data_IF_099026274825
#
_entry.id   IF_099026274825
#
_cell.length_a   1.000
_cell.length_b   1.000
_cell.length_c   1.000
_cell.angle_alpha   90.00
_cell.angle_beta   90.00
_cell.angle_gamma   90.00
#
_symmetry.space_group_name_H-M   'P 1'
#
loop_
_entity.id
_entity.type
_entity.pdbx_description
1 polymer ?
#
# COMPACT_ATOMS: atom_id res chain seq x y z
N UNK A 1 -19.97 -11.99 -18.34
CA UNK A 1 -20.05 -11.28 -17.62
C UNK A 1 -19.27 -11.31 -16.24
N UNK A 2 -19.68 -12.24 -15.46
CA UNK A 2 -18.78 -12.64 -14.31
C UNK A 2 -16.70 -12.57 -14.43
N UNK A 3 -16.58 -13.33 -15.41
CA UNK A 3 -14.52 -12.78 -15.78
C UNK A 3 -13.84 -11.60 -15.43
N UNK A 4 -15.29 -10.36 -15.97
CA UNK A 4 -14.64 -9.01 -15.45
C UNK A 4 -14.44 -8.74 -13.87
N UNK A 5 -15.49 -9.16 -12.93
CA UNK A 5 -16.08 -9.33 -12.43
C UNK A 5 -14.47 -9.97 -11.03
N UNK A 6 -14.23 -11.24 -11.76
CA UNK A 6 -13.67 -12.25 -11.32
C UNK A 6 -11.80 -11.61 -10.99
N UNK A 7 -11.67 -11.13 -11.98
CA UNK A 7 -10.40 -10.19 -12.44
C UNK A 7 -10.11 -8.80 -11.57
N UNK A 8 -11.09 -8.15 -11.42
CA UNK A 8 -11.27 -6.94 -10.78
C UNK A 8 -11.30 -7.27 -9.07
N UNK A 9 -11.94 -8.93 -9.20
CA UNK A 9 -11.69 -9.10 -7.36
C UNK A 9 -10.21 -9.96 -7.05
N UNK A 10 -9.31 -10.19 -8.31
CA UNK A 10 -8.66 -10.89 -8.16
C UNK A 10 -7.62 -9.88 -7.96
N UNK A 11 -7.40 -8.78 -8.46
CA UNK A 11 -6.67 -7.46 -8.77
C UNK A 11 -6.54 -6.75 -7.09
N UNK A 12 -8.09 -6.72 -6.52
CA UNK A 12 -8.45 -6.10 -5.56
C UNK A 12 -7.60 -7.44 -4.33
N UNK A 13 -7.99 -8.40 -4.16
CA UNK A 13 -6.80 -9.57 -3.05
C UNK A 13 -5.46 -9.01 -3.40
N UNK A 14 -4.92 -9.03 -4.97
CA UNK A 14 -3.38 -9.22 -4.63
C UNK A 14 -2.68 -7.34 -4.09
N UNK A 15 -3.60 -6.40 -4.41
CA UNK A 15 -3.40 -5.45 -3.89
C UNK A 15 -3.32 -5.34 -2.05
N UNK A 16 -4.38 -5.49 -1.93
CA UNK A 16 -4.64 -6.13 0.13
C UNK A 16 -3.55 -7.00 0.32
N UNK A 17 -2.86 -7.84 0.11
CA UNK A 17 -2.12 -8.75 -0.16
C UNK A 17 -0.54 -7.93 0.11
N UNK A 18 -0.49 -6.77 -0.94
CA UNK A 18 1.02 -5.83 -1.21
C UNK A 18 1.03 -5.40 -0.38
N UNK A 19 -0.10 -4.53 -0.55
CA UNK A 19 -0.58 -3.36 0.99
C UNK A 19 0.27 -3.93 2.68
N UNK A 20 -0.58 -5.09 2.97
CA UNK A 20 -0.01 -5.44 4.25
C UNK A 20 0.89 -6.35 4.46
N UNK A 21 1.51 -6.61 3.57
CA UNK A 21 2.66 -7.25 3.10
C UNK A 21 4.17 -5.59 3.90
N UNK A 22 3.77 -4.91 2.49
CA UNK A 22 4.62 -3.35 2.69
C UNK A 22 4.10 -3.14 4.41
N UNK A 23 2.90 -3.12 4.88
CA UNK A 23 3.44 -2.42 6.52
C UNK A 23 4.32 -3.38 7.18
N UNK A 24 3.90 -4.53 7.26
CA UNK A 24 4.78 -5.73 7.94
C UNK A 24 6.00 -5.46 7.85
N UNK A 25 6.61 -5.69 6.74
CA UNK A 25 7.63 -4.82 5.98
C UNK A 25 8.66 -3.85 6.71
N UNK A 26 7.92 -2.92 6.54
CA UNK A 26 8.22 -1.73 7.45
C UNK A 26 7.75 -1.89 8.61
N UNK A 27 7.07 -2.62 9.26
CA UNK A 27 7.10 -2.70 11.05
C UNK A 27 8.18 -3.49 11.21
N UNK A 28 8.75 -4.06 10.84
CA UNK A 28 9.86 -5.34 11.08
C UNK A 28 11.01 -4.91 11.11
N UNK A 29 11.17 -4.57 9.69
CA UNK A 29 12.77 -4.57 9.50
C UNK A 29 13.33 -3.83 9.28
N UNK A 30 14.62 -3.53 9.98
CA UNK A 30 15.71 -2.11 9.85
C UNK A 30 15.66 -1.37 8.78
N UNK A 31 14.86 -0.61 8.50
CA UNK A 31 14.73 0.31 7.44
C UNK A 31 14.43 1.63 7.95
N UNK A 32 15.04 2.68 7.35
CA UNK A 32 15.72 4.07 7.28
C UNK A 32 14.07 4.46 7.44
N UNK A 33 13.59 5.81 7.43
CA UNK A 33 12.39 6.83 6.81
C UNK A 33 12.28 6.71 5.20
N UNK A 34 13.25 7.05 4.73
CA UNK A 34 13.90 7.56 3.48
C UNK A 34 12.99 6.04 2.54
N UNK A 35 13.73 4.73 2.97
CA UNK A 35 13.28 3.85 2.44
C UNK A 35 11.78 3.48 2.78
N UNK A 36 11.30 3.21 3.85
CA UNK A 36 10.23 3.15 4.47
C UNK A 36 9.02 3.95 2.76
N UNK A 37 9.49 5.17 3.10
CA UNK A 37 8.66 6.22 1.99
C UNK A 37 8.80 5.26 0.55
N UNK A 38 10.07 4.99 0.23
CA UNK A 38 10.41 4.08 -1.14
C UNK A 38 8.89 3.61 -0.95
N UNK A 39 9.06 2.28 -0.32
CA UNK A 39 8.13 1.14 -0.50
C UNK A 39 6.78 2.04 -0.10
N UNK A 40 6.21 2.64 0.07
CA UNK A 40 5.26 3.44 -0.12
C UNK A 40 4.45 4.03 -1.04
N UNK A 41 5.62 4.76 -2.07
CA UNK A 41 5.55 4.85 -3.51
C UNK A 41 5.59 4.20 -3.95
N UNK A 42 6.12 2.90 -3.96
CA UNK A 42 5.85 1.51 -4.82
C UNK A 42 4.81 0.86 -4.75
N UNK A 43 4.24 0.79 -3.24
CA UNK A 43 3.12 0.51 -3.82
C UNK A 43 2.22 1.05 -4.10
N UNK A 44 2.15 2.42 -3.80
CA UNK A 44 0.76 3.45 -4.88
C UNK A 44 1.34 3.23 -6.33
N UNK A 45 2.40 3.47 -6.52
CA UNK A 45 2.87 2.63 -8.28
C UNK A 45 2.34 1.62 -8.89
N UNK A 46 1.91 0.28 -7.93
CA UNK A 46 1.69 -0.68 -8.27
C UNK A 46 -0.17 -0.53 -8.09
N UNK A 47 -0.77 0.14 -7.46
CA UNK A 47 -1.87 0.19 -6.75
C UNK A 47 -2.10 0.69 -8.56
N UNK A 48 -2.12 1.65 -8.76
CA UNK A 48 -2.33 2.50 -10.06
C UNK A 48 -2.26 1.75 -11.12
N UNK A 49 -1.32 0.84 -11.63
CA UNK A 49 -1.07 0.19 -12.36
C UNK A 49 -2.30 -0.70 -12.64
N UNK A 50 -2.83 -1.35 -11.40
CA UNK A 50 -4.00 -2.51 -11.43
C UNK A 50 -5.08 -1.41 -11.49
N UNK A 51 -4.99 -0.20 -10.94
CA UNK A 51 -6.35 0.44 -10.78
C UNK A 51 -6.33 1.74 -11.31
N UNK A 52 -5.83 1.78 -13.04
CA UNK A 52 -5.67 3.18 -13.44
C UNK A 52 -6.82 4.26 -12.89
N UNK A 53 -6.65 5.30 -12.92
CA UNK A 53 -7.87 6.30 -12.38
C UNK A 53 -8.00 6.53 -11.04
N UNK A 54 -7.61 5.37 -10.00
CA UNK A 54 -7.80 5.66 -8.76
C UNK A 54 -7.52 5.92 -7.60
N UNK A 55 -6.40 6.59 -8.00
CA UNK A 55 -5.70 8.02 -7.30
C UNK A 55 -6.13 8.29 -6.20
N UNK A 56 -7.68 8.23 -5.94
CA UNK A 56 -8.01 9.42 -4.94
C UNK A 56 -8.53 8.29 -3.61
N UNK A 57 -8.63 7.09 -4.38
CA UNK A 57 -8.85 5.54 -3.54
C UNK A 57 -8.53 4.84 -2.98
N UNK A 58 -6.90 4.93 -3.08
CA UNK A 58 -5.51 4.48 -2.71
C UNK A 58 -5.34 5.52 -1.17
N UNK A 59 -5.30 7.02 -1.68
CA UNK A 59 -5.18 7.98 -0.62
C UNK A 59 -6.08 8.11 0.76
N UNK A 60 -7.64 7.73 0.06
CA UNK A 60 -8.77 7.41 0.89
C UNK A 60 -8.51 5.85 2.30
N UNK A 61 -8.13 5.26 0.91
CA UNK A 61 -8.35 3.44 2.23
C UNK A 61 -6.81 3.31 2.63
N UNK A 62 -5.70 3.38 1.94
CA UNK A 62 -3.94 3.04 2.08
C UNK A 62 -2.94 4.39 2.66
N UNK A 63 -3.38 5.48 2.39
CA UNK A 63 -2.45 6.23 3.02
C UNK A 63 -2.76 7.07 4.31
N UNK A 64 -3.70 6.51 5.23
CA UNK A 64 -4.04 6.73 6.44
C UNK A 64 -3.37 5.60 7.34
N UNK A 65 -3.24 4.17 6.88
CA UNK A 65 -2.60 3.14 7.52
C UNK A 65 -1.22 3.20 7.04
N UNK A 66 -0.10 3.65 6.32
CA UNK A 66 1.07 3.86 6.21
C UNK A 66 1.47 4.92 7.37
N UNK A 67 0.93 6.18 6.86
CA UNK A 67 0.67 7.26 7.39
C UNK A 67 0.87 6.79 9.05
N UNK A 68 -0.27 6.09 9.60
CA UNK A 68 -0.08 6.01 11.14
C UNK A 68 1.12 4.43 11.47
N UNK A 69 1.80 3.76 10.68
CA UNK A 69 2.48 2.88 10.73
C UNK A 69 4.12 4.03 10.65
N UNK A 70 4.48 4.57 9.90
CA UNK A 70 5.39 5.27 9.43
C UNK A 70 5.44 6.69 11.18
N UNK A 71 4.16 6.90 11.32
CA UNK A 71 4.12 7.62 12.93
C UNK A 71 4.50 6.78 13.85
N UNK A 72 4.18 5.51 14.16
CA UNK A 72 4.63 4.84 15.17
C UNK A 72 5.88 4.33 14.73
N UNK A 73 6.79 3.73 14.06
CA UNK A 73 7.84 3.63 13.68
C UNK A 73 8.76 4.57 14.23
N UNK A 74 8.71 5.65 13.71
CA UNK A 74 10.01 6.62 13.07
C UNK A 74 9.64 7.18 14.37
N UNK A 75 8.84 7.71 15.07
CA UNK A 75 8.21 8.71 16.26
C UNK A 75 9.64 9.33 16.68
N UNK A 76 10.07 10.35 16.27
CA UNK A 76 11.06 11.37 17.11
C UNK A 76 10.66 11.31 18.14
N UNK A 77 12.10 10.65 19.20
CA UNK A 77 11.95 11.63 20.70
C UNK A 77 12.19 12.99 20.39
#
# INVERSE_FOLDING_TARGET
MDDELIEEEKKLRRLRFIVDFALEYIKTQNVTHDEALRVVEGVKKHALKLFPGKEEAFDLIYAPRFKRMLNEKFKRS
#
